data_IF_765860552326
#
_entry.id   IF_765860552326
#
_cell.length_a   1.000
_cell.length_b   1.000
_cell.length_c   1.000
_cell.angle_alpha   90.00
_cell.angle_beta   90.00
_cell.angle_gamma   90.00
#
_symmetry.space_group_name_H-M   'P 1'
#
loop_
_entity.id
_entity.type
_entity.pdbx_description
1 polymer ?
#
# COMPACT_ATOMS: atom_id res chain seq x y z
N UNK A 1 -3.23 -4.06 -33.86
CA UNK A 1 -3.22 -4.82 -32.72
C UNK A 1 -2.48 -4.05 -31.39
N UNK A 2 -2.94 -3.73 -30.37
CA UNK A 2 -2.83 -2.80 -29.33
C UNK A 2 -1.99 -3.94 -28.32
N UNK A 3 -0.86 -4.05 -27.92
CA UNK A 3 0.01 -4.51 -27.22
C UNK A 3 -0.69 -3.45 -25.89
N UNK A 4 -1.62 -4.07 -25.10
CA UNK A 4 -1.86 -3.10 -23.64
C UNK A 4 -0.41 -3.13 -23.05
N UNK A 5 0.85 -2.91 -22.82
CA UNK A 5 1.60 -2.80 -21.57
C UNK A 5 1.07 -2.38 -20.38
N UNK A 6 0.81 -3.00 -19.69
CA UNK A 6 0.12 -3.02 -17.98
C UNK A 6 1.42 -2.11 -17.24
N UNK A 7 1.04 -0.74 -17.40
CA UNK A 7 2.27 0.22 -16.92
C UNK A 7 1.89 0.38 -15.93
N UNK A 8 3.36 -0.44 -14.57
CA UNK A 8 3.01 -0.20 -13.70
C UNK A 8 3.45 1.44 -13.30
N UNK A 9 2.89 2.02 -13.20
CA UNK A 9 2.35 3.37 -12.46
C UNK A 9 2.74 3.81 -10.87
N UNK A 10 3.73 4.89 -10.89
CA UNK A 10 4.46 5.02 -9.56
C UNK A 10 3.88 6.09 -9.25
N UNK A 11 3.28 6.19 -8.32
CA UNK A 11 2.60 7.13 -7.19
C UNK A 11 3.68 7.66 -6.33
N UNK A 12 3.63 9.31 -6.30
CA UNK A 12 4.60 9.78 -5.03
C UNK A 12 3.43 10.44 -3.97
N UNK A 13 3.31 9.70 -2.52
CA UNK A 13 2.20 10.41 -1.55
C UNK A 13 3.47 11.05 -0.75
N UNK A 14 2.78 12.48 -0.29
CA UNK A 14 3.56 13.08 0.70
C UNK A 14 2.61 12.81 1.89
N UNK A 15 3.26 12.41 3.36
CA UNK A 15 2.69 12.89 4.69
C UNK A 15 2.11 13.84 4.83
N UNK A 16 1.13 14.12 5.68
CA UNK A 16 0.48 15.20 6.22
C UNK A 16 1.58 16.00 6.81
N UNK A 17 2.73 15.61 7.52
CA UNK A 17 3.90 16.63 7.62
C UNK A 17 4.59 17.48 6.71
N UNK A 18 4.57 17.06 5.43
CA UNK A 18 5.22 17.19 4.23
C UNK A 18 6.62 16.84 4.51
N UNK A 19 6.76 15.94 5.08
CA UNK A 19 8.26 15.50 4.62
C UNK A 19 9.11 14.53 4.45
N UNK A 20 7.84 13.47 4.31
CA UNK A 20 7.72 11.83 3.77
C UNK A 20 7.62 11.61 2.24
N UNK A 21 8.47 11.32 1.22
CA UNK A 21 7.64 11.08 -0.11
C UNK A 21 7.43 9.66 -0.47
N UNK A 22 6.50 9.03 0.03
CA UNK A 22 6.25 7.21 -0.36
C UNK A 22 6.04 7.22 -1.55
N UNK A 23 7.00 6.47 -2.20
CA UNK A 23 7.05 5.75 -3.69
C UNK A 23 6.37 4.28 -3.63
N UNK A 24 5.28 4.42 -4.60
CA UNK A 24 4.26 2.94 -4.71
C UNK A 24 3.98 2.88 -6.04
N UNK A 25 3.96 1.33 -6.36
CA UNK A 25 3.74 0.51 -7.52
C UNK A 25 2.31 0.43 -7.50
N UNK A 26 1.48 1.29 -8.31
CA UNK A 26 0.14 0.90 -8.76
C UNK A 26 0.05 -0.25 -9.83
N UNK A 27 -0.84 -1.01 -9.53
CA UNK A 27 -0.79 -2.33 -10.28
C UNK A 27 -2.10 -3.35 -10.39
N UNK A 28 -3.16 -3.27 -11.12
CA UNK A 28 -4.46 -3.67 -11.05
C UNK A 28 -5.27 -3.33 -10.05
N UNK A 29 -5.28 -1.95 -9.79
CA UNK A 29 -6.18 -0.88 -8.93
C UNK A 29 -5.47 -1.57 -7.58
N UNK A 30 -4.20 -1.80 -7.26
CA UNK A 30 -3.94 -2.49 -5.78
C UNK A 30 -2.45 -1.46 -5.97
N UNK A 31 -2.53 -1.35 -4.71
CA UNK A 31 -1.15 -0.32 -4.57
C UNK A 31 -0.28 -1.37 -3.42
N UNK A 32 0.79 -1.33 -3.92
CA UNK A 32 1.85 -2.54 -3.27
C UNK A 32 2.99 -1.49 -2.66
N UNK A 33 3.10 -1.89 -1.15
CA UNK A 33 3.47 -1.25 -0.16
C UNK A 33 4.25 -2.27 0.37
N UNK A 34 5.72 -1.90 0.93
CA UNK A 34 5.99 -2.50 2.66
C UNK A 34 5.59 -1.96 3.87
N UNK A 35 5.54 -2.69 4.66
CA UNK A 35 4.64 -2.80 6.31
C UNK A 35 5.12 -1.04 6.50
N UNK A 36 6.49 -0.56 6.36
CA UNK A 36 6.84 0.11 6.86
C UNK A 36 6.76 1.60 6.52
N UNK A 37 6.52 1.72 4.95
CA UNK A 37 6.52 2.63 3.98
C UNK A 37 4.53 2.74 4.40
N UNK A 38 3.69 1.71 4.69
CA UNK A 38 2.27 1.78 4.97
C UNK A 38 2.55 2.82 6.49
N UNK A 39 3.31 2.32 7.51
CA UNK A 39 3.55 2.90 8.75
C UNK A 39 3.53 4.48 8.88
N UNK A 40 4.90 4.60 7.62
CA UNK A 40 4.85 6.00 7.31
C UNK A 40 3.77 6.84 6.87
N UNK A 41 3.46 6.34 5.88
CA UNK A 41 2.15 6.91 5.27
C UNK A 41 0.78 7.22 6.47
N UNK A 42 0.39 6.84 6.96
CA UNK A 42 -0.53 6.20 8.43
C UNK A 42 0.15 7.00 9.26
N UNK A 43 1.27 7.57 9.58
CA UNK A 43 1.82 7.96 10.73
C UNK A 43 1.47 6.98 11.96
N UNK A 44 1.68 6.00 11.44
CA UNK A 44 1.72 4.67 12.73
C UNK A 44 2.87 4.06 12.98
N UNK A 45 2.63 3.07 13.10
CA UNK A 45 3.72 2.03 13.99
C UNK A 45 3.77 1.25 13.37
N UNK A 46 4.53 -0.20 12.86
CA UNK A 46 5.07 -1.23 12.00
C UNK A 46 3.99 -2.13 12.91
N UNK A 47 3.64 -2.34 14.55
CA UNK A 47 2.88 -3.08 15.45
C UNK A 47 1.70 -2.98 15.00
N UNK A 48 1.01 -1.45 14.42
CA UNK A 48 -0.20 -1.80 14.67
C UNK A 48 -0.79 -2.14 13.30
N UNK A 49 0.02 -1.59 12.17
CA UNK A 49 0.00 -2.42 11.02
C UNK A 49 -0.61 -3.61 10.83
N UNK A 50 0.82 -4.56 11.38
CA UNK A 50 0.62 -5.98 12.00
C UNK A 50 -0.83 -6.41 12.18
N UNK A 51 -0.83 -5.28 13.59
CA UNK A 51 -2.45 -5.48 14.16
C UNK A 51 -3.28 -5.40 13.47
N UNK A 52 -3.70 -4.11 12.31
CA UNK A 52 -4.90 -4.22 11.35
C UNK A 52 -4.54 -5.96 10.81
N UNK A 53 -2.78 -5.85 10.19
CA UNK A 53 -3.16 -7.07 8.84
C UNK A 53 -4.03 -8.33 9.23
N UNK A 54 -3.24 -8.89 10.65
CA UNK A 54 -4.29 -10.01 11.46
C UNK A 54 -5.45 -9.75 11.50
N UNK A 55 -5.98 -8.92 11.90
CA UNK A 55 -7.72 -8.69 12.21
C UNK A 55 -8.18 -9.13 10.88
N UNK A 56 -7.59 -8.31 9.81
CA UNK A 56 -8.41 -8.38 8.38
C UNK A 56 -8.16 -10.24 8.14
N UNK A 57 -7.02 -10.78 8.28
CA UNK A 57 -7.25 -12.05 7.71
C UNK A 57 -8.17 -12.79 8.86
N UNK A 58 -8.50 -12.24 9.89
CA UNK A 58 -9.32 -13.17 10.57
C UNK A 58 -10.88 -13.15 10.75
N UNK A 59 -10.76 -11.67 10.24
CA UNK A 59 -12.70 -11.36 9.56
C UNK A 59 -12.93 -12.13 8.49
N UNK A 60 -11.72 -12.55 7.69
CA UNK A 60 -12.10 -12.91 6.72
C UNK A 60 -12.59 -11.88 5.13
N UNK A 61 -11.65 -10.63 5.82
CA UNK A 61 -12.48 -9.38 5.27
C UNK A 61 -11.28 -9.52 3.63
N UNK A 62 -10.43 -10.18 3.21
CA UNK A 62 -9.31 -10.54 2.44
C UNK A 62 -9.68 -11.67 1.86
N UNK A 63 -10.74 -11.73 0.34
CA UNK A 63 -10.50 -12.81 -0.14
C UNK A 63 -9.11 -13.46 -0.92
N UNK A 64 -8.75 -14.28 -0.56
CA UNK A 64 -7.37 -15.39 -1.68
C UNK A 64 -8.25 -15.43 -3.04
N UNK A 65 -8.31 -14.90 -3.64
CA UNK A 65 -8.68 -14.61 -5.30
C UNK A 65 -7.47 -15.44 -6.20
#
# INVERSE_FOLDING_TARGET
>A
MVKNSEKSQIIIYQTEDGKTRVEVRFEYENVWLAQKLMAELFQTTVANINTHLKNIFQSRELDLS
#
